data_IF_131293538966
#
_entry.id   IF_131293538966
#
_cell.length_a   1.000
_cell.length_b   1.000
_cell.length_c   1.000
_cell.angle_alpha   90.00
_cell.angle_beta   90.00
_cell.angle_gamma   90.00
#
_symmetry.space_group_name_H-M   'P 1'
#
loop_
_entity.id
_entity.type
_entity.pdbx_description
1 polymer ?
#
# COMPACT_ATOMS: atom_id res chain seq x y z
N UNK A 1 -26.81 -3.77 5.77
CA UNK A 1 -26.77 -3.46 7.55
C UNK A 1 -27.21 -2.06 7.92
N UNK A 2 -27.41 -1.39 6.90
CA UNK A 2 -28.07 0.38 7.33
C UNK A 2 -26.75 1.63 8.39
N UNK A 3 -25.49 0.63 8.06
CA UNK A 3 -24.31 1.60 8.19
C UNK A 3 -24.09 2.61 7.40
N UNK A 4 -23.47 4.15 8.29
CA UNK A 4 -22.97 5.05 7.57
C UNK A 4 -22.44 4.69 5.81
N UNK A 5 -23.14 5.44 4.59
CA UNK A 5 -22.21 5.72 3.83
C UNK A 5 -21.67 6.97 3.76
N UNK A 6 -19.95 6.96 3.72
CA UNK A 6 -19.00 7.61 3.31
C UNK A 6 -18.86 8.37 1.93
N UNK A 7 -18.63 9.53 1.64
CA UNK A 7 -18.39 10.32 0.29
C UNK A 7 -16.75 9.72 0.53
N UNK A 8 -16.29 9.52 -0.78
CA UNK A 8 -15.04 9.38 -1.22
C UNK A 8 -14.00 10.47 -0.52
N UNK A 9 -13.80 11.53 -0.30
CA UNK A 9 -13.60 12.72 0.14
C UNK A 9 -13.51 12.29 1.71
N UNK A 10 -14.63 12.15 2.09
CA UNK A 10 -14.75 11.53 4.07
C UNK A 10 -13.65 10.33 3.77
N UNK A 11 -13.86 9.74 3.41
CA UNK A 11 -13.65 7.68 3.14
C UNK A 11 -11.81 8.39 3.49
N UNK A 12 -11.06 9.18 2.52
CA UNK A 12 -9.97 9.34 2.83
C UNK A 12 -9.64 10.33 3.50
N UNK A 13 -10.23 11.05 4.29
CA UNK A 13 -9.75 11.87 5.63
C UNK A 13 -10.14 11.00 7.24
N UNK A 14 -10.63 9.97 6.98
CA UNK A 14 -10.83 8.93 8.11
C UNK A 14 -10.28 7.58 7.85
N UNK A 15 -9.87 7.28 6.71
CA UNK A 15 -9.52 5.87 6.60
C UNK A 15 -8.52 5.74 7.21
N UNK A 16 -8.11 4.68 8.16
CA UNK A 16 -6.83 4.34 8.93
C UNK A 16 -6.68 2.65 9.30
N UNK A 17 -5.06 2.47 9.64
CA UNK A 17 -4.93 0.82 10.21
C UNK A 17 -5.12 0.92 11.74
N UNK A 18 -5.39 0.23 12.36
CA UNK A 18 -6.01 -1.14 11.69
C UNK A 18 -6.98 -0.96 10.86
N UNK A 19 -7.36 -1.32 9.84
CA UNK A 19 -8.90 -1.29 9.11
C UNK A 19 -10.19 -1.57 9.67
N UNK A 20 -9.99 -2.05 11.51
CA UNK A 20 -10.69 -2.58 11.91
C UNK A 20 -11.33 -0.81 12.62
N UNK A 21 -10.66 0.26 13.20
CA UNK A 21 -11.09 1.15 13.42
C UNK A 21 -11.47 2.12 13.03
N UNK A 22 -11.52 1.92 11.41
CA UNK A 22 -11.94 2.95 10.29
C UNK A 22 -13.71 2.26 10.39
N UNK A 23 -13.89 0.92 10.27
CA UNK A 23 -14.80 0.28 10.31
C UNK A 23 -15.81 1.06 11.54
N UNK A 24 -15.34 0.81 12.84
CA UNK A 24 -15.59 1.35 14.13
C UNK A 24 -15.91 2.46 13.94
N UNK A 25 -15.61 3.30 13.30
CA UNK A 25 -15.58 5.19 13.27
C UNK A 25 -16.88 5.27 12.25
N UNK A 26 -17.22 4.20 11.49
CA UNK A 26 -18.30 4.49 10.54
C UNK A 26 -19.61 3.98 11.11
N UNK A 27 -19.45 3.14 12.31
CA UNK A 27 -20.23 2.81 13.20
C UNK A 27 -20.77 0.71 12.89
N UNK A 28 -19.90 0.10 12.53
CA UNK A 28 -19.48 -1.13 12.64
C UNK A 28 -19.55 -1.41 14.05
N UNK A 29 -19.90 -2.43 14.39
CA UNK A 29 -20.12 -2.97 15.61
C UNK A 29 -18.77 -4.29 15.61
N UNK A 30 -18.17 -4.52 16.95
CA UNK A 30 -17.36 -5.97 16.94
C UNK A 30 -18.10 -6.77 16.33
N UNK A 31 -19.40 -7.23 16.78
CA UNK A 31 -20.37 -8.83 16.37
C UNK A 31 -20.54 -8.27 14.75
N UNK A 32 -20.75 -7.71 13.85
CA UNK A 32 -20.86 -7.32 12.91
C UNK A 32 -19.77 -7.43 11.92
N UNK A 33 -18.79 -6.89 12.29
CA UNK A 33 -17.18 -6.80 11.32
C UNK A 33 -16.77 -7.86 11.14
N UNK A 34 -16.73 -8.87 11.39
CA UNK A 34 -16.33 -10.32 10.57
C UNK A 34 -17.04 -10.46 8.91
N UNK A 35 -19.21 -10.12 9.89
CA UNK A 35 -19.56 -10.33 8.59
C UNK A 35 -19.24 -9.11 7.18
N UNK A 36 -18.95 -7.96 7.78
CA UNK A 36 -18.90 -6.83 7.09
C UNK A 36 -17.55 -6.76 6.29
N UNK A 37 -16.41 -7.02 6.98
CA UNK A 37 -15.30 -7.45 6.10
C UNK A 37 -15.18 -8.68 5.20
N UNK A 38 -15.22 -9.55 5.79
CA UNK A 38 -16.19 -10.78 4.64
C UNK A 38 -16.63 -10.30 3.54
N UNK A 39 -17.88 -9.68 3.57
CA UNK A 39 -18.59 -9.00 2.16
C UNK A 39 -18.31 -7.81 1.51
N UNK A 40 -17.50 -7.04 2.78
CA UNK A 40 -16.70 -6.33 1.69
C UNK A 40 -15.20 -6.85 0.96
N UNK A 41 -14.46 -7.82 1.20
CA UNK A 41 -13.84 -8.65 0.35
C UNK A 41 -14.19 -9.39 -0.68
N UNK A 42 -15.13 -9.96 -0.21
CA UNK A 42 -15.70 -10.61 -1.49
C UNK A 42 -16.42 -9.71 -2.57
N UNK A 43 -16.66 -8.40 -2.35
CA UNK A 43 -17.21 -6.99 -3.16
C UNK A 43 -16.00 -6.85 -3.82
N UNK A 44 -14.60 -6.62 -3.27
CA UNK A 44 -13.60 -6.28 -4.11
C UNK A 44 -13.36 -6.89 -4.89
N UNK A 45 -13.21 -8.20 -4.50
CA UNK A 45 -12.56 -9.58 -5.44
C UNK A 45 -13.23 -9.55 -6.86
N UNK A 46 -14.20 -9.73 -6.58
CA UNK A 46 -15.52 -9.72 -7.88
C UNK A 46 -15.50 -8.42 -8.54
N UNK A 47 -14.89 -7.14 -8.23
CA UNK A 47 -15.24 -6.07 -8.81
C UNK A 47 -13.57 -5.63 -9.19
N UNK A 48 -12.96 -6.29 -8.64
CA UNK A 48 -11.28 -6.21 -9.00
C UNK A 48 -11.30 -6.06 -10.76
N UNK A 49 -11.65 -6.34 -11.90
CA UNK A 49 -11.64 -6.09 -12.56
C UNK A 49 -11.79 -4.56 -13.36
N UNK A 50 -12.51 -3.95 -12.17
CA UNK A 50 -12.22 -2.19 -12.57
C UNK A 50 -11.59 -1.87 -12.38
N UNK A 51 -10.62 -2.30 -11.56
CA UNK A 51 -9.38 -2.05 -10.75
C UNK A 51 -8.62 -1.24 -12.17
N UNK A 52 -8.02 0.34 -12.18
CA UNK A 52 -6.90 0.67 -13.22
C UNK A 52 -6.02 1.48 -12.11
N UNK A 53 -4.67 1.36 -12.84
CA UNK A 53 -3.79 1.55 -12.28
C UNK A 53 -3.33 3.11 -12.17
N UNK A 54 -2.58 3.74 -10.84
CA UNK A 54 -2.18 5.38 -10.84
C UNK A 54 -2.14 5.32 -11.79
N UNK A 55 -2.26 6.58 -12.64
CA UNK A 55 -2.20 7.28 -13.72
C UNK A 55 -0.75 7.68 -14.02
N UNK A 56 0.22 7.41 -13.27
CA UNK A 56 2.04 7.33 -13.47
C UNK A 56 2.76 5.89 -12.90
N UNK A 57 1.87 5.56 -12.39
CA UNK A 57 2.44 3.67 -11.98
C UNK A 57 3.52 3.07 -13.02
N UNK A 58 2.83 2.76 -14.23
CA UNK A 58 4.01 2.15 -15.02
C UNK A 58 4.51 2.94 -15.40
N UNK A 59 4.64 4.11 -16.00
CA UNK A 59 5.64 5.01 -15.96
C UNK A 59 6.80 4.86 -14.72
N UNK A 60 6.23 5.13 -13.49
CA UNK A 60 7.35 5.30 -12.81
C UNK A 60 8.06 4.07 -12.67
N UNK A 61 7.33 2.93 -12.86
CA UNK A 61 7.85 1.50 -12.23
C UNK A 61 9.06 0.96 -13.05
N UNK A 62 8.75 1.84 -14.30
CA UNK A 62 9.83 1.50 -15.55
C UNK A 62 10.91 2.27 -15.51
N UNK A 63 10.61 3.35 -15.04
CA UNK A 63 11.68 4.49 -14.78
C UNK A 63 12.57 3.51 -13.84
N UNK A 64 12.45 3.46 -12.82
CA UNK A 64 12.88 2.73 -11.63
C UNK A 64 13.74 1.59 -12.07
N UNK A 65 13.29 0.65 -13.00
CA UNK A 65 13.71 -0.70 -13.27
C UNK A 65 14.88 -0.37 -14.52
N UNK A 66 14.20 0.63 -15.44
CA UNK A 66 15.97 1.00 -16.00
C UNK A 66 16.99 1.16 -15.68
N UNK A 67 16.58 2.57 -14.50
CA UNK A 67 17.86 3.02 -13.54
C UNK A 67 18.49 2.00 -12.64
N UNK A 68 17.99 1.22 -12.66
CA UNK A 68 18.64 -0.12 -11.62
C UNK A 68 18.14 -0.73 -10.42
N UNK A 69 16.86 0.41 -9.90
CA UNK A 69 16.37 -0.51 -8.70
C UNK A 69 15.85 -1.49 -8.69
N UNK A 70 15.95 -2.60 -7.60
CA UNK A 70 15.64 -3.39 -7.31
C UNK A 70 13.88 -3.13 -6.84
N UNK A 71 13.13 -3.48 -7.03
CA UNK A 71 11.74 -3.19 -6.71
C UNK A 71 10.96 -4.05 -6.26
N UNK A 72 10.27 -4.09 -5.45
CA UNK A 72 9.34 -5.17 -4.53
C UNK A 72 8.08 -4.94 -4.08
N UNK A 73 7.24 -5.28 -4.52
CA UNK A 73 5.61 -5.25 -3.57
C UNK A 73 5.47 -5.54 -2.00
N UNK A 74 5.28 -5.01 -1.57
CA UNK A 74 4.78 -5.27 0.23
C UNK A 74 3.52 -5.30 0.66
N UNK A 75 2.83 -5.72 0.69
CA UNK A 75 1.11 -5.29 0.86
C UNK A 75 0.89 -6.27 2.02
N UNK A 76 -0.30 -5.32 2.52
CA UNK A 76 -1.26 -6.32 3.71
C UNK A 76 -2.50 -7.40 3.27
N UNK A 77 -2.35 -7.06 1.93
CA UNK A 77 -3.58 -8.34 0.70
C UNK A 77 -2.90 -9.35 1.23
N UNK A 78 -3.58 -10.90 0.68
CA UNK A 78 -2.92 -12.31 0.58
C UNK A 78 -2.57 -12.44 -0.45
N UNK A 79 -1.30 -12.84 -0.75
CA UNK A 79 -0.41 -12.76 -1.47
C UNK A 79 -0.64 -13.71 -2.84
N UNK A 80 -1.87 -14.22 -3.12
CA UNK A 80 -1.86 -15.39 -4.05
C UNK A 80 -3.29 -14.06 -5.14
N UNK A 81 -3.25 -13.54 -3.89
CA UNK A 81 -4.58 -12.24 -4.37
C UNK A 81 -4.08 -11.32 -5.10
N UNK A 82 -3.02 -10.80 -4.26
CA UNK A 82 -1.85 -10.21 -4.88
C UNK A 82 -0.64 -10.00 -6.03
N UNK A 83 -0.70 -10.84 -6.11
CA UNK A 83 -0.09 -11.56 -7.34
C UNK A 83 -1.15 -12.12 -8.87
N UNK A 84 -2.26 -12.39 -8.53
CA UNK A 84 -3.58 -12.11 -8.94
C UNK A 84 -3.72 -11.33 -9.88
N UNK A 85 -3.90 -9.83 -9.07
CA UNK A 85 -4.06 -8.74 -9.09
C UNK A 85 -2.70 -7.73 -10.34
N UNK A 86 -1.76 -7.97 -9.80
CA UNK A 86 -0.35 -7.49 -11.07
C UNK A 86 -0.55 -8.46 -12.16
N UNK A 87 -0.63 -9.54 -12.22
CA UNK A 87 -0.50 -10.39 -13.48
C UNK A 87 -1.61 -9.58 -14.67
N UNK A 88 -2.60 -8.56 -13.77
CA UNK A 88 -3.93 -8.21 -15.08
C UNK A 88 -3.34 -7.02 -15.81
N UNK A 89 -2.00 -6.54 -14.83
CA UNK A 89 -1.37 -5.07 -15.67
C UNK A 89 0.25 -5.48 -16.65
N UNK A 90 -0.34 -6.21 -17.72
CA UNK A 90 0.67 -6.14 -18.20
C UNK A 90 1.90 -5.18 -18.77
N UNK A 91 1.92 -3.64 -18.11
CA UNK A 91 2.61 -3.01 -18.27
C UNK A 91 3.68 -3.22 -16.83
N UNK A 92 3.26 -3.52 -15.89
CA UNK A 92 3.84 -4.69 -14.87
C UNK A 92 4.75 -5.65 -15.12
N UNK A 93 4.53 -6.34 -16.14
CA UNK A 93 5.56 -7.32 -16.12
C UNK A 93 6.84 -7.60 -16.03
N UNK A 94 7.50 -8.04 -15.56
CA UNK A 94 8.74 -7.94 -14.95
C UNK A 94 9.20 -6.87 -14.46
N UNK A 95 8.49 -6.23 -13.77
CA UNK A 95 9.10 -4.95 -13.27
C UNK A 95 9.38 -5.01 -11.82
N UNK A 96 8.99 -6.14 -11.03
CA UNK A 96 8.80 -6.06 -9.84
C UNK A 96 10.27 -7.48 -9.37
N UNK A 97 11.08 -7.81 -9.08
CA UNK A 97 12.25 -8.97 -8.07
C UNK A 97 10.96 -9.23 -7.11
N UNK A 98 10.02 -9.02 -6.19
CA UNK A 98 8.99 -9.64 -5.57
C UNK A 98 8.18 -9.05 -5.14
N UNK A 99 6.67 -10.19 -5.10
CA UNK A 99 5.70 -9.85 -4.80
C UNK A 99 5.46 -10.15 -3.64
N UNK A 100 5.26 -9.51 -2.23
CA UNK A 100 5.07 -9.87 -0.99
C UNK A 100 3.91 -9.59 -0.33
N UNK A 101 3.02 -10.57 -0.01
CA UNK A 101 1.90 -10.34 0.82
C UNK A 101 1.74 -11.11 2.15
N UNK A 102 0.76 -10.49 2.78
CA UNK A 102 -0.17 -11.32 4.14
C UNK A 102 -0.88 -12.79 3.67
N UNK A 103 -0.27 -14.00 4.08
CA UNK A 103 -0.91 -15.43 3.88
C UNK A 103 -0.30 -16.34 3.99
N UNK A 104 1.04 -16.24 4.21
CA UNK A 104 1.84 -16.71 4.93
C UNK A 104 1.55 -17.02 6.40
N UNK A 105 1.66 -18.28 6.68
CA UNK A 105 1.29 -18.93 8.09
C UNK A 105 2.56 -17.90 9.22
N UNK A 106 3.28 -17.29 9.28
CA UNK A 106 3.92 -16.73 9.48
C UNK A 106 4.18 -15.53 9.95
N UNK A 107 3.72 -14.60 8.76
CA UNK A 107 3.69 -13.29 8.82
C UNK A 107 2.85 -12.34 9.42
N UNK A 108 2.97 -12.23 10.38
CA UNK A 108 2.47 -11.53 11.55
C UNK A 108 1.58 -9.94 11.41
N UNK A 109 2.89 -9.33 10.81
CA UNK A 109 2.46 -7.85 9.97
C UNK A 109 3.18 -7.35 8.46
N UNK A 110 2.99 -6.20 7.98
CA UNK A 110 3.51 -6.24 7.21
C UNK A 110 5.18 -5.68 7.67
N UNK A 111 4.95 -5.15 8.40
CA UNK A 111 6.41 -4.59 9.24
C UNK A 111 7.60 -5.97 9.16
N UNK A 112 6.79 -6.82 9.77
CA UNK A 112 7.65 -8.15 9.81
C UNK A 112 8.65 -8.64 8.35
N UNK A 113 7.26 -8.65 7.67
CA UNK A 113 7.31 -9.09 6.50
C UNK A 113 8.66 -8.07 5.78
N UNK A 114 8.27 -7.13 5.68
CA UNK A 114 9.43 -6.21 5.34
C UNK A 114 10.35 -6.22 5.79
N UNK A 115 10.72 -6.23 7.11
CA UNK A 115 11.91 -6.73 7.77
C UNK A 115 12.24 -8.28 7.42
N UNK A 116 11.81 -9.37 7.08
CA UNK A 116 12.29 -10.73 6.81
C UNK A 116 12.56 -10.13 5.44
N UNK A 117 12.14 -9.61 4.43
CA UNK A 117 12.47 -9.56 3.10
C UNK A 117 13.57 -8.69 2.89
N UNK A 118 14.27 -7.89 3.83
CA UNK A 118 15.39 -6.91 3.61
C UNK A 118 16.70 -7.33 4.48
N UNK A 119 16.38 -8.30 5.12
CA UNK A 119 17.17 -9.13 5.91
C UNK A 119 17.37 -10.30 5.07
N UNK A 120 16.52 -11.24 4.35
CA UNK A 120 17.29 -12.11 3.24
C UNK A 120 17.93 -11.72 2.49
N UNK A 121 17.95 -10.67 1.97
CA UNK A 121 17.95 -10.05 0.29
C UNK A 121 19.57 -9.33 0.44
N UNK A 122 19.76 -8.86 1.98
CA UNK A 122 20.75 -8.77 2.20
C UNK A 122 20.59 -6.99 2.15
N UNK A 123 20.03 -6.20 1.89
CA UNK A 123 19.78 -5.30 1.36
C UNK A 123 19.61 -4.23 3.00
N UNK A 124 20.39 -2.89 2.39
CA UNK A 124 20.62 -1.87 3.67
C UNK A 124 19.23 -0.81 3.54
N UNK A 125 18.61 -0.89 5.08
CA UNK A 125 17.41 -0.12 5.05
C UNK A 125 17.84 1.37 5.02
N UNK A 126 19.19 1.98 4.99
CA UNK A 126 19.85 2.81 4.88
C UNK A 126 19.73 3.48 3.05
N UNK A 127 19.64 2.65 2.13
CA UNK A 127 19.51 2.53 0.76
C UNK A 127 18.08 1.90 0.11
N UNK A 128 17.34 1.87 1.32
CA UNK A 128 16.08 1.19 0.81
C UNK A 128 15.13 2.17 1.25
N UNK A 129 13.89 2.51 -0.04
CA UNK A 129 12.83 3.78 0.01
C UNK A 129 11.88 2.76 -0.01
N UNK A 130 10.86 3.13 0.84
CA UNK A 130 9.74 2.78 1.25
C UNK A 130 8.39 3.58 0.38
N UNK A 131 7.27 3.35 -1.01
CA UNK A 131 6.62 3.97 -1.29
C UNK A 131 5.54 4.13 -0.61
N UNK A 132 4.65 4.77 -0.18
CA UNK A 132 3.08 4.27 0.45
C UNK A 132 1.74 5.61 -0.04
N UNK A 133 0.88 5.11 0.65
CA UNK A 133 -0.15 6.03 0.54
C UNK A 133 -1.23 6.41 1.06
N UNK A 134 -0.41 5.77 2.74
CA UNK A 134 -1.34 5.93 3.97
C UNK A 134 0.04 6.18 5.16
N UNK A 135 -0.83 7.10 6.31
CA UNK A 135 0.75 7.11 7.49
C UNK A 135 0.80 5.41 8.13
N UNK A 136 -0.12 4.62 8.06
CA UNK A 136 0.80 3.65 8.24
C UNK A 136 2.20 2.68 7.05
N UNK A 137 2.15 2.83 6.16
CA UNK A 137 3.31 3.06 5.39
C UNK A 137 4.54 3.73 5.76
N UNK A 138 4.19 4.95 6.07
CA UNK A 138 4.95 5.59 7.02
C UNK A 138 5.60 5.11 8.39
N UNK A 139 4.86 4.14 9.03
CA UNK A 139 5.11 3.48 10.32
C UNK A 139 5.97 2.44 10.13
N UNK A 140 5.70 1.85 9.13
CA UNK A 140 5.98 0.54 8.47
C UNK A 140 7.77 0.95 7.99
N UNK A 141 8.24 1.97 7.24
CA UNK A 141 9.20 2.36 6.98
C UNK A 141 9.67 2.73 8.06
N UNK A 142 9.10 3.94 8.57
CA UNK A 142 9.77 3.64 10.50
C UNK A 142 10.65 2.67 11.21
N UNK A 143 9.63 1.64 11.53
CA UNK A 143 9.92 0.85 12.08
C UNK A 143 11.06 -0.70 11.55
N UNK A 144 11.51 -0.59 10.30
CA UNK A 144 12.38 -0.84 9.39
C UNK A 144 13.65 -0.16 8.74
N UNK A 145 13.36 0.96 9.42
CA UNK A 145 14.86 2.22 9.44
C UNK A 145 14.97 2.38 8.07
N UNK A 146 13.66 2.94 6.66
CA UNK A 146 14.16 3.54 5.93
C UNK A 146 13.45 4.18 5.84
N UNK A 147 13.79 5.38 4.38
CA UNK A 147 13.36 6.14 3.84
C UNK A 147 11.70 6.30 3.09
N UNK A 148 10.74 6.85 3.85
CA UNK A 148 9.90 6.84 2.93
C UNK A 148 9.22 8.45 2.51
N UNK A 149 8.57 7.68 1.41
CA UNK A 149 8.05 9.28 0.48
C UNK A 149 6.41 8.17 0.51
N UNK A 150 5.37 9.42 0.60
CA UNK A 150 3.78 9.15 0.63
C UNK A 150 3.67 9.67 -0.67
N UNK A 151 2.72 9.15 -1.41
CA UNK A 151 2.01 9.33 -2.80
C UNK A 151 0.52 9.68 -2.45
N UNK A 152 0.01 10.68 -2.81
CA UNK A 152 -1.32 11.38 -2.93
C UNK A 152 -2.12 10.99 -3.67
N UNK A 153 -3.27 10.70 -3.33
CA UNK A 153 -4.09 9.91 -4.37
C UNK A 153 -5.19 8.36 -3.94
N UNK A 154 -4.21 7.98 -3.36
CA UNK A 154 -4.20 6.33 -2.66
C UNK A 154 -5.29 6.30 -1.72
N UNK A 155 -5.51 5.87 -0.50
CA UNK A 155 -6.62 5.44 1.23
C UNK A 155 -6.63 7.04 1.48
N UNK A 156 -5.55 7.46 1.74
CA UNK A 156 -5.54 8.77 2.46
C UNK A 156 -5.62 10.49 1.74
N UNK A 157 -6.23 11.33 2.06
CA UNK A 157 -6.39 12.65 1.48
C UNK A 157 -4.96 13.20 1.86
N UNK A 158 -4.29 13.99 1.00
CA UNK A 158 -3.14 15.01 1.60
C UNK A 158 -2.98 15.52 2.81
N UNK A 159 -4.21 15.89 3.58
CA UNK A 159 -4.15 16.62 4.41
C UNK A 159 -3.64 15.77 5.84
N UNK A 160 -4.07 14.55 5.72
CA UNK A 160 -3.98 13.80 6.92
C UNK A 160 -2.15 13.37 6.29
N UNK A 161 -1.71 13.05 5.50
CA UNK A 161 -0.42 11.97 4.87
C UNK A 161 0.43 13.48 5.53
N UNK A 162 0.01 14.54 5.04
CA UNK A 162 1.11 15.80 5.70
C UNK A 162 1.20 16.02 7.00
N UNK A 163 0.48 15.50 8.11
CA UNK A 163 0.73 15.59 9.58
C UNK A 163 1.09 14.17 9.65
N UNK A 164 1.88 13.26 8.91
CA UNK A 164 3.18 12.39 9.58
C UNK A 164 4.33 13.12 9.48
N UNK A 165 5.28 12.80 10.21
CA UNK A 165 6.67 13.65 10.62
C UNK A 165 7.23 13.27 10.11
N UNK A 166 8.28 13.66 9.63
CA UNK A 166 9.39 13.76 8.84
C UNK A 166 9.66 12.86 7.52
N UNK A 167 8.19 13.07 6.79
CA UNK A 167 8.13 12.16 5.71
C UNK A 167 7.30 13.41 4.41
N UNK A 168 8.33 12.95 3.23
CA UNK A 168 7.57 13.86 2.45
C UNK A 168 6.51 13.69 1.61
N UNK A 169 5.72 14.28 1.42
CA UNK A 169 4.27 13.93 0.34
C UNK A 169 4.28 14.25 -1.34
N UNK A 170 4.28 13.65 -1.94
CA UNK A 170 4.03 13.54 -3.72
C UNK A 170 3.16 13.40 -4.26
N UNK A 171 2.89 14.36 -4.98
CA UNK A 171 1.88 14.17 -5.77
C UNK A 171 1.26 13.04 -6.88
N UNK A 172 2.81 12.34 -7.03
CA UNK A 172 2.87 10.77 -8.27
C UNK A 172 3.66 10.07 -7.94
N UNK A 173 3.77 9.04 -8.14
CA UNK A 173 4.52 7.67 -8.52
C UNK A 173 5.62 8.93 -9.62
N UNK A 174 5.52 9.57 -10.32
CA UNK A 174 6.38 10.01 -11.46
C UNK A 174 7.27 11.19 -10.19
N UNK A 175 6.56 12.31 -9.47
CA UNK A 175 7.56 12.79 -9.05
C UNK A 175 8.64 11.83 -7.85
N UNK A 176 7.90 10.53 -7.24
CA UNK A 176 8.59 9.75 -6.49
C UNK A 176 10.20 9.56 -7.68
N UNK A 177 9.81 9.24 -8.84
CA UNK A 177 11.26 8.61 -9.55
C UNK A 177 12.03 9.98 -10.03
N UNK A 178 11.03 11.11 -9.83
CA UNK A 178 12.38 12.44 -10.31
C UNK A 178 13.12 12.76 -9.03
N UNK A 179 12.56 12.99 -7.98
CA UNK A 179 13.52 12.57 -6.79
C UNK A 179 14.47 11.67 -6.39
N UNK A 180 14.14 10.19 -6.46
CA UNK A 180 15.08 9.35 -6.56
C UNK A 180 15.68 9.75 -7.52
N UNK A 181 15.84 10.06 -8.58
CA UNK A 181 16.98 10.40 -9.66
C UNK A 181 17.14 9.35 -10.55
N UNK A 182 15.55 8.74 -10.72
CA UNK A 182 15.23 7.53 -11.69
C UNK A 182 14.74 7.90 -13.13
#
# INVERSE_FOLDING_TARGET
HGYRLTSEEEYRRIFRFPVKDYYTDIGVTDEDFPLVAKEWNEGYVANFHLAQLHQTAAEAVHRFHDAGFHQAIISASQVDQLRAQVVKFPELDGMFDDILGLGDVYAVSKVQLAKDYLSRKGYDPADTVFLGDTSHDAEVARAIGCRCLLISGGHQCDAVLRQVPGVEVLPSLRAAADVLGA
#
